data_IF_584983148058
#
_entry.id   IF_584983148058
#
_cell.length_a   1.000
_cell.length_b   1.000
_cell.length_c   1.000
_cell.angle_alpha   90.00
_cell.angle_beta   90.00
_cell.angle_gamma   90.00
#
_symmetry.space_group_name_H-M   'P 1'
#
loop_
_entity.id
_entity.type
_entity.pdbx_description
1 polymer ?
#
# COMPACT_ATOMS: atom_id res chain seq x y z
N UNK A 1 16.65 -6.24 -7.73
CA UNK A 1 17.40 -6.06 -6.74
C UNK A 1 17.23 -4.56 -6.16
N UNK A 2 17.59 -4.14 -5.39
CA UNK A 2 17.16 -3.11 -4.59
C UNK A 2 18.61 -2.08 -4.16
N UNK A 3 18.14 -0.64 -3.93
CA UNK A 3 18.94 0.33 -3.45
C UNK A 3 18.44 0.14 -1.53
N UNK A 4 19.62 0.45 -0.97
CA UNK A 4 19.38 1.18 0.34
C UNK A 4 19.85 1.81 0.37
N UNK A 5 19.78 4.04 0.49
CA UNK A 5 20.30 4.87 0.83
C UNK A 5 20.28 5.07 2.09
N UNK A 6 21.59 5.46 3.06
CA UNK A 6 21.62 5.64 4.46
C UNK A 6 21.29 6.90 5.03
N UNK A 7 21.33 8.02 3.57
CA UNK A 7 21.00 9.66 3.78
C UNK A 7 19.55 9.61 2.77
N UNK A 8 19.31 8.45 2.58
CA UNK A 8 17.63 8.69 2.25
C UNK A 8 17.42 8.77 0.97
N UNK A 9 16.37 8.54 0.04
CA UNK A 9 16.54 7.66 -1.25
C UNK A 9 16.28 9.75 -2.25
N UNK A 10 17.33 9.82 -2.64
CA UNK A 10 16.96 11.13 -3.75
C UNK A 10 15.94 10.58 -5.33
N UNK A 11 14.79 11.19 -4.60
CA UNK A 11 13.71 11.07 -5.80
C UNK A 11 13.76 11.71 -6.85
N UNK A 12 14.30 12.90 -7.00
CA UNK A 12 14.81 13.24 -8.31
C UNK A 12 15.96 12.52 -8.84
N UNK A 13 16.97 12.15 -8.29
CA UNK A 13 18.01 11.39 -9.14
C UNK A 13 17.79 10.10 -9.72
N UNK A 14 16.68 9.39 -8.76
CA UNK A 14 16.19 8.03 -9.12
C UNK A 14 15.13 8.36 -10.42
N UNK A 15 13.95 8.95 -10.20
CA UNK A 15 13.25 9.61 -11.66
C UNK A 15 13.97 9.64 -12.85
N UNK A 16 15.07 10.46 -12.90
CA UNK A 16 16.63 10.70 -13.56
C UNK A 16 16.95 9.64 -14.27
N UNK A 17 17.10 8.69 -13.63
CA UNK A 17 18.08 7.61 -13.63
C UNK A 17 17.08 6.42 -14.55
N UNK A 18 15.42 6.62 -14.05
CA UNK A 18 14.61 5.44 -14.42
C UNK A 18 13.61 5.63 -15.31
N UNK A 19 13.16 6.77 -15.46
CA UNK A 19 12.33 7.77 -16.53
C UNK A 19 13.05 8.18 -17.43
N UNK A 20 13.89 9.30 -17.55
CA UNK A 20 15.08 9.76 -18.44
C UNK A 20 15.71 9.43 -19.20
N UNK A 21 16.67 8.65 -18.16
CA UNK A 21 17.85 7.38 -18.75
C UNK A 21 17.48 6.31 -18.88
N UNK A 22 16.40 6.12 -18.39
CA UNK A 22 15.95 4.36 -18.58
C UNK A 22 16.91 3.31 -17.95
N UNK A 23 17.84 3.54 -17.12
CA UNK A 23 18.57 2.55 -17.22
C UNK A 23 18.22 2.11 -15.60
N UNK A 24 19.34 1.24 -15.31
CA UNK A 24 19.36 -0.30 -13.88
C UNK A 24 19.27 1.09 -13.01
N UNK A 25 18.56 0.40 -11.74
CA UNK A 25 19.08 1.40 -10.41
C UNK A 25 20.10 1.27 -9.63
N UNK A 26 21.39 0.07 -10.39
CA UNK A 26 21.95 -0.25 -9.79
C UNK A 26 23.04 1.07 -10.08
N UNK A 27 22.90 2.43 -11.28
CA UNK A 27 23.68 3.60 -11.51
C UNK A 27 23.10 4.53 -9.95
N UNK A 28 22.03 3.90 -8.99
CA UNK A 28 21.85 5.21 -8.50
C UNK A 28 22.39 5.02 -7.08
N UNK A 29 22.95 3.97 -7.07
CA UNK A 29 24.19 3.60 -6.13
C UNK A 29 25.99 3.92 -6.67
N UNK A 30 25.93 3.76 -8.00
CA UNK A 30 27.11 4.47 -8.13
C UNK A 30 26.84 6.15 -8.10
N UNK A 31 26.02 6.73 -8.15
CA UNK A 31 26.14 8.18 -8.15
C UNK A 31 26.03 8.53 -6.36
N UNK A 32 25.97 7.85 -5.51
CA UNK A 32 25.53 7.89 -4.35
C UNK A 32 26.34 7.50 -3.31
N UNK A 33 27.50 7.55 -2.76
CA UNK A 33 28.49 7.19 -1.71
C UNK A 33 27.70 6.39 -0.59
N UNK A 34 26.47 6.88 0.28
CA UNK A 34 26.43 6.14 1.00
C UNK A 34 25.03 5.14 0.43
N UNK A 35 24.79 4.70 -0.54
CA UNK A 35 23.74 3.95 -1.49
C UNK A 35 24.47 2.62 -1.44
N UNK A 36 23.93 1.67 -1.08
CA UNK A 36 23.95 0.73 -1.90
C UNK A 36 23.40 -0.56 -2.32
N UNK A 37 24.00 -1.31 -3.51
CA UNK A 37 23.01 -1.85 -4.19
C UNK A 37 22.80 -3.42 -3.99
N UNK A 38 21.71 -4.29 -3.66
CA UNK A 38 21.62 -5.42 -3.47
C UNK A 38 20.95 -6.07 -5.15
N UNK A 39 21.96 -7.37 -5.64
CA UNK A 39 21.40 -7.93 -6.49
C UNK A 39 20.04 -9.06 -6.52
N UNK A 40 18.90 -8.84 -7.49
CA UNK A 40 18.38 -9.91 -7.39
C UNK A 40 18.46 -11.51 -7.40
N UNK A 41 17.85 -12.10 -6.55
CA UNK A 41 18.30 -13.73 -6.56
C UNK A 41 19.38 -14.01 -5.88
N UNK A 42 19.85 -12.90 -4.59
CA UNK A 42 20.34 -14.17 -3.40
C UNK A 42 19.39 -14.02 -2.30
N UNK A 43 19.68 -14.18 -1.02
CA UNK A 43 19.10 -14.31 0.28
C UNK A 43 18.42 -13.47 0.75
N UNK A 44 19.23 -12.15 0.34
CA UNK A 44 18.54 -11.23 0.67
C UNK A 44 17.84 -10.44 0.15
N UNK A 45 16.45 -9.92 0.58
CA UNK A 45 15.30 -9.17 -0.03
C UNK A 45 15.34 -7.50 0.23
N UNK A 46 14.31 -7.07 0.04
CA UNK A 46 14.53 -5.35 0.32
C UNK A 46 14.03 -5.49 1.81
N UNK A 47 12.98 -6.30 1.82
CA UNK A 47 12.66 -7.13 3.38
C UNK A 47 13.06 -7.04 4.45
N UNK A 48 14.53 -7.59 4.23
CA UNK A 48 15.33 -7.33 5.17
C UNK A 48 15.92 -6.47 5.74
N UNK A 49 15.91 -5.36 4.93
CA UNK A 49 16.37 -4.30 5.35
C UNK A 49 15.59 -3.65 6.70
N UNK A 50 16.13 -3.45 7.85
CA UNK A 50 15.50 -2.61 8.92
C UNK A 50 14.95 -1.33 8.49
N UNK A 51 13.43 -1.19 8.95
CA UNK A 51 12.70 -0.03 8.79
C UNK A 51 11.40 0.18 9.59
N UNK A 52 10.60 0.95 9.77
CA UNK A 52 9.88 1.57 10.61
C UNK A 52 8.34 0.56 10.12
N UNK A 53 8.23 1.49 8.63
CA UNK A 53 7.21 1.43 7.89
C UNK A 53 8.10 -0.04 6.48
N UNK A 54 6.60 -0.21 6.23
CA UNK A 54 6.97 -1.07 4.97
C UNK A 54 5.46 -0.92 3.85
N UNK A 55 6.18 -0.50 2.62
CA UNK A 55 4.93 -0.14 1.71
C UNK A 55 5.43 -0.94 -0.08
N UNK A 56 4.94 -2.42 0.42
CA UNK A 56 4.74 -3.34 -0.59
C UNK A 56 3.98 -2.99 -1.92
N UNK A 57 4.32 -2.20 -2.55
CA UNK A 57 4.05 -1.63 -3.86
C UNK A 57 3.98 -2.05 -5.20
N UNK A 58 5.07 -2.67 -5.45
CA UNK A 58 5.47 -3.55 -6.75
C UNK A 58 4.95 -4.43 -7.50
N UNK A 59 4.31 -5.60 -7.11
CA UNK A 59 3.79 -6.87 -7.38
C UNK A 59 3.19 -7.98 -6.60
N UNK A 60 2.05 -8.26 -7.15
CA UNK A 60 1.43 -9.72 -6.31
C UNK A 60 2.27 -10.73 -5.57
N UNK A 61 2.57 -11.27 -4.22
CA UNK A 61 2.79 -12.15 -4.16
C UNK A 61 4.14 -11.74 -3.33
N UNK A 62 5.08 -10.43 -3.62
CA UNK A 62 5.83 -10.24 -3.35
C UNK A 62 6.74 -10.08 -1.94
N UNK A 63 5.93 -10.23 -1.29
CA UNK A 63 6.44 -10.51 0.17
C UNK A 63 6.00 -11.49 0.77
N UNK A 64 6.53 -13.00 0.92
CA UNK A 64 5.65 -14.02 2.13
C UNK A 64 5.98 -14.50 3.46
N UNK A 65 5.85 -15.31 3.95
CA UNK A 65 5.72 -15.51 5.38
C UNK A 65 7.19 -15.29 5.79
N UNK A 66 8.60 -15.48 5.23
CA UNK A 66 10.33 -15.36 5.62
C UNK A 66 9.89 -14.39 5.82
N UNK A 67 9.96 -12.87 4.64
CA UNK A 67 9.82 -11.85 4.40
C UNK A 67 9.23 -11.27 5.21
N UNK A 68 7.63 -11.64 6.15
CA UNK A 68 7.16 -10.92 7.01
C UNK A 68 7.57 -11.28 8.27
N UNK A 69 8.23 -12.35 8.54
CA UNK A 69 9.12 -12.61 9.98
C UNK A 69 10.06 -11.96 10.34
N UNK A 70 10.66 -12.02 8.69
CA UNK A 70 11.89 -11.01 9.07
C UNK A 70 11.82 -9.36 9.38
N UNK A 71 11.15 -8.89 8.90
CA UNK A 71 10.07 -7.56 9.31
C UNK A 71 9.84 -7.17 10.55
N UNK A 72 8.87 -8.28 10.97
CA UNK A 72 8.74 -8.35 12.45
C UNK A 72 9.92 -8.34 13.50
N UNK A 73 10.90 -9.21 13.19
CA UNK A 73 11.85 -9.69 13.89
C UNK A 73 12.90 -8.47 13.82
N UNK A 74 12.58 -7.20 12.83
CA UNK A 74 13.37 -6.07 12.54
C UNK A 74 12.68 -5.00 13.33
N UNK A 75 11.40 -5.50 13.94
CA UNK A 75 10.75 -4.37 14.87
C UNK A 75 9.90 -3.21 13.63
N UNK A 76 9.25 -3.82 12.82
CA UNK A 76 8.05 -3.09 11.64
C UNK A 76 7.29 -3.14 12.59
N UNK A 77 6.91 -1.31 12.46
CA UNK A 77 5.52 -0.63 12.82
C UNK A 77 4.54 -0.61 12.22
N UNK A 78 4.38 -1.16 10.98
CA UNK A 78 3.45 -1.09 10.18
C UNK A 78 3.69 -1.22 8.73
N UNK A 79 2.85 -2.20 8.22
CA UNK A 79 2.80 -2.49 6.40
C UNK A 79 1.51 -1.92 6.11
N UNK A 80 1.87 -1.16 5.06
CA UNK A 80 0.63 -0.90 4.13
C UNK A 80 0.71 -1.29 2.70
N UNK A 81 -0.62 -1.84 2.09
CA UNK A 81 -0.42 -2.24 0.80
C UNK A 81 -0.62 -1.48 -0.11
N UNK A 82 0.56 -1.04 -1.20
CA UNK A 82 0.10 -0.33 -2.26
C UNK A 82 -0.23 -0.91 -3.55
N UNK A 83 0.23 -2.32 -3.74
CA UNK A 83 0.09 -3.09 -4.83
C UNK A 83 -1.13 -4.08 -4.58
N UNK A 84 -1.57 -4.73 -5.77
CA UNK A 84 -2.59 -5.75 -5.74
C UNK A 84 -2.24 -7.11 -4.74
N UNK A 85 -2.87 -7.38 -3.64
CA UNK A 85 -2.14 -8.80 -3.42
C UNK A 85 -0.85 -8.74 -2.85
N UNK A 86 -0.08 -8.13 -2.51
CA UNK A 86 1.07 -8.37 -2.31
C UNK A 86 2.36 -9.26 -1.90
N UNK A 87 1.26 -8.73 -0.48
CA UNK A 87 1.68 -10.07 0.41
C UNK A 87 0.81 -11.07 0.43
N UNK A 88 1.28 -12.36 0.26
CA UNK A 88 0.72 -14.10 0.32
C UNK A 88 -0.02 -13.79 2.20
N UNK A 89 -1.19 -14.62 2.03
CA UNK A 89 -2.39 -14.64 3.06
C UNK A 89 -1.58 -14.95 4.62
N UNK A 90 -0.38 -16.20 4.20
CA UNK A 90 0.34 -16.27 5.18
C UNK A 90 1.49 -14.99 6.21
N UNK A 91 2.52 -14.14 5.28
CA UNK A 91 2.39 -13.32 5.76
C UNK A 91 1.16 -11.96 6.32
N UNK A 92 0.35 -11.57 5.72
CA UNK A 92 -0.74 -11.33 6.48
C UNK A 92 -1.20 -11.49 8.19
N UNK A 93 -1.40 -13.02 7.84
CA UNK A 93 -1.42 -13.90 9.52
C UNK A 93 0.13 -13.89 10.35
N UNK A 94 1.00 -13.49 9.86
CA UNK A 94 2.41 -13.19 10.64
C UNK A 94 2.78 -11.65 10.99
N UNK A 95 1.72 -10.79 10.27
CA UNK A 95 1.56 -8.95 10.69
C UNK A 95 0.62 -9.05 11.72
N UNK A 96 -0.37 -9.70 11.45
CA UNK A 96 -1.70 -9.64 12.88
C UNK A 96 -1.21 -10.17 13.45
N UNK A 97 -0.67 -11.35 13.87
CA UNK A 97 -0.62 -11.85 15.08
C UNK A 97 1.05 -11.29 15.78
N UNK A 98 1.46 -10.50 15.53
CA UNK A 98 2.95 -9.77 15.93
C UNK A 98 1.91 -8.87 16.32
N UNK A 99 0.60 -8.17 15.89
CA UNK A 99 0.09 -6.73 16.13
C UNK A 99 0.81 -5.39 15.62
N UNK A 100 1.46 -6.58 15.06
CA UNK A 100 1.58 -5.28 13.26
C UNK A 100 0.53 -3.90 12.90
N UNK A 101 0.59 -2.91 12.51
CA UNK A 101 -0.65 -2.14 12.12
C UNK A 101 -0.58 -2.28 10.76
N UNK A 102 -1.78 -3.02 10.20
CA UNK A 102 -1.66 -3.52 8.90
C UNK A 102 -3.27 -3.09 8.10
N UNK A 103 -2.29 -2.44 6.62
CA UNK A 103 -3.22 -1.92 6.11
C UNK A 103 -3.58 -2.74 4.50
N UNK A 104 -4.87 -3.69 4.15
CA UNK A 104 -4.74 -4.17 3.40
C UNK A 104 -4.74 -3.92 2.03
N UNK A 105 -4.47 -4.18 1.05
CA UNK A 105 -4.58 -3.97 -0.61
C UNK A 105 -5.93 -3.20 -0.88
N UNK A 106 -6.69 -4.04 -0.57
CA UNK A 106 -8.33 -3.43 -1.10
C UNK A 106 -8.69 -2.14 -0.49
N UNK A 107 -8.05 -1.67 0.90
CA UNK A 107 -8.58 -0.29 1.09
C UNK A 107 -6.87 0.51 1.00
N UNK A 108 -6.53 0.14 1.37
CA UNK A 108 -4.59 0.96 1.14
C UNK A 108 -4.29 1.34 -0.22
N UNK A 109 -4.72 0.69 -1.75
CA UNK A 109 -4.76 1.01 -2.38
C UNK A 109 -5.66 1.43 -3.26
N UNK A 110 -6.78 1.91 -2.67
CA UNK A 110 -8.10 2.25 -3.36
C UNK A 110 -8.08 3.80 -3.95
N UNK A 111 -7.23 4.47 -3.60
CA UNK A 111 -6.65 5.67 -4.12
C UNK A 111 -6.62 5.75 -5.72
N UNK A 112 -6.04 4.68 -6.58
CA UNK A 112 -5.78 4.69 -8.17
C UNK A 112 -7.16 4.87 -8.21
N UNK A 113 -7.88 4.03 -7.92
CA UNK A 113 -9.31 3.80 -8.68
C UNK A 113 -10.01 4.39 -8.45
N UNK A 114 -10.27 5.68 -7.30
CA UNK A 114 -10.77 6.76 -7.01
C UNK A 114 -10.45 7.58 -7.62
N UNK A 115 -9.29 8.33 -8.20
CA UNK A 115 -8.79 9.01 -9.13
C UNK A 115 -9.49 9.14 -10.11
N UNK A 116 -9.39 7.33 -10.80
CA UNK A 116 -9.82 7.01 -11.77
C UNK A 116 -11.02 7.17 -11.74
N UNK A 117 -12.01 7.49 -10.74
CA UNK A 117 -13.45 7.85 -10.75
C UNK A 117 -13.18 9.22 -10.62
N UNK A 118 -12.81 10.36 -10.45
CA UNK A 118 -12.92 11.73 -10.14
C UNK A 118 -12.70 12.10 -11.45
N UNK A 119 -11.82 11.43 -12.42
CA UNK A 119 -11.25 11.62 -13.93
C UNK A 119 -12.45 11.52 -14.95
N UNK A 120 -13.14 10.40 -14.80
CA UNK A 120 -14.05 10.00 -15.13
C UNK A 120 -15.42 10.91 -15.12
N UNK A 121 -15.64 11.60 -13.94
CA UNK A 121 -16.64 12.38 -13.63
C UNK A 121 -16.24 13.61 -14.10
N UNK A 122 -14.58 14.18 -14.12
CA UNK A 122 -14.54 15.08 -14.87
C UNK A 122 -14.76 15.27 -16.24
N UNK A 123 -14.42 13.93 -17.09
CA UNK A 123 -14.73 14.20 -18.37
C UNK A 123 -15.37 13.88 -18.89
N UNK A 124 -16.95 13.46 -17.71
CA UNK A 124 -18.06 13.78 -18.27
C UNK A 124 -18.59 14.93 -18.02
N UNK A 125 -18.43 16.24 -17.20
CA UNK A 125 -19.04 17.51 -16.84
C UNK A 125 -17.91 18.09 -17.49
N UNK A 126 -17.04 17.73 -18.62
CA UNK A 126 -16.08 18.47 -19.56
C UNK A 126 -15.93 20.02 -18.58
N UNK A 127 -15.19 19.55 -17.09
CA UNK A 127 -14.96 20.55 -16.64
C UNK A 127 -12.93 20.00 -16.44
N UNK A 128 -12.23 20.79 -15.70
CA UNK A 128 -10.94 20.71 -15.22
C UNK A 128 -10.76 20.90 -13.61
N UNK A 129 -10.18 20.01 -12.89
CA UNK A 129 -9.74 20.28 -11.63
C UNK A 129 -8.33 20.60 -11.14
N UNK A 130 -7.89 21.55 -10.44
CA UNK A 130 -6.61 21.54 -9.90
C UNK A 130 -5.85 20.43 -9.66
N UNK A 131 -4.73 20.47 -9.71
CA UNK A 131 -4.16 19.15 -8.52
C UNK A 131 -4.35 19.16 -7.49
N UNK A 132 -4.32 20.25 -6.79
CA UNK A 132 -4.78 20.06 -5.52
C UNK A 132 -6.60 19.93 -5.00
N UNK A 133 -7.10 20.51 -5.86
CA UNK A 133 -8.68 19.72 -5.88
C UNK A 133 -8.57 18.47 -5.90
N UNK A 134 -7.87 17.93 -6.96
CA UNK A 134 -7.91 16.75 -7.20
C UNK A 134 -7.50 15.76 -6.04
N UNK A 135 -6.46 16.42 -5.49
CA UNK A 135 -5.31 15.57 -4.13
C UNK A 135 -6.66 16.14 -3.04
N UNK A 136 -6.86 16.80 -2.53
CA UNK A 136 -8.18 17.15 -1.38
C UNK A 136 -8.79 15.83 -1.77
N UNK A 137 -9.44 15.92 -2.57
CA UNK A 137 -10.42 15.12 -2.93
C UNK A 137 -10.15 13.35 -2.52
N UNK A 138 -9.07 13.56 -2.94
CA UNK A 138 -8.00 11.82 -2.99
C UNK A 138 -7.92 11.53 -1.06
N UNK A 139 -7.56 12.65 -0.96
CA UNK A 139 -7.29 12.60 1.05
C UNK A 139 -8.26 12.09 1.63
N UNK A 140 -9.38 12.93 1.78
CA UNK A 140 -10.69 12.96 2.02
C UNK A 140 -11.49 11.26 1.67
N UNK A 141 -11.41 11.20 0.28
CA UNK A 141 -11.34 9.33 0.16
C UNK A 141 -11.07 7.96 0.88
N UNK A 142 -9.98 8.47 1.14
CA UNK A 142 -8.64 7.67 1.43
C UNK A 142 -8.98 7.80 2.56
N UNK A 143 -9.03 8.74 3.78
CA UNK A 143 -9.16 9.03 5.23
C UNK A 143 -10.75 8.38 5.44
N UNK A 144 -11.81 8.51 4.82
CA UNK A 144 -12.88 7.71 5.02
C UNK A 144 -13.24 6.49 4.72
N UNK A 145 -12.21 5.59 3.81
CA UNK A 145 -11.68 4.73 4.25
C UNK A 145 -11.54 4.11 5.25
N UNK A 146 -10.70 4.43 5.61
CA UNK A 146 -9.47 4.03 6.72
C UNK A 146 -10.89 4.07 7.75
N UNK A 147 -11.62 5.38 8.15
CA UNK A 147 -12.57 5.37 9.28
C UNK A 147 -13.70 4.39 8.82
N UNK A 148 -14.38 3.91 8.09
CA UNK A 148 -15.24 2.96 7.75
C UNK A 148 -14.96 1.57 8.24
N UNK A 149 -13.49 1.32 7.49
CA UNK A 149 -12.96 0.18 7.47
C UNK A 149 -12.68 0.21 9.48
N UNK A 150 -12.02 0.95 9.89
CA UNK A 150 -11.98 0.87 11.49
C UNK A 150 -13.03 1.21 12.19
N UNK A 151 -13.89 1.44 12.00
CA UNK A 151 -15.14 1.58 12.84
C UNK A 151 -15.91 0.01 12.28
N UNK A 152 -16.03 -0.63 11.16
CA UNK A 152 -16.80 -1.43 10.68
C UNK A 152 -15.83 -2.81 11.77
N UNK A 153 -14.92 -2.88 12.01
CA UNK A 153 -14.10 -3.78 13.17
C UNK A 153 -14.00 -3.13 14.23
N UNK A 154 -14.32 -2.38 14.58
CA UNK A 154 -14.58 -2.13 15.98
C UNK A 154 -16.00 -2.67 16.34
N UNK A 155 -17.01 -2.26 15.60
CA UNK A 155 -18.57 -2.33 15.78
C UNK A 155 -18.89 -4.07 15.85
N UNK A 156 -17.86 -4.87 14.91
CA UNK A 156 -17.85 -6.50 14.87
C UNK A 156 -16.80 -7.02 15.71
N UNK A 157 -16.30 -6.57 16.69
CA UNK A 157 -15.44 -7.24 17.80
C UNK A 157 -14.09 -7.38 17.20
N UNK A 158 -13.70 -6.62 16.48
CA UNK A 158 -12.44 -7.23 15.90
C UNK A 158 -11.13 -5.72 15.47
N UNK A 159 -11.41 -4.97 16.42
CA UNK A 159 -11.18 -3.38 16.70
C UNK A 159 -9.04 -3.41 16.00
N UNK A 160 -8.76 -2.83 15.84
CA UNK A 160 -7.33 -2.42 15.08
C UNK A 160 -7.43 -3.52 13.69
N UNK A 161 -8.14 -4.35 13.71
CA UNK A 161 -8.00 -5.35 12.33
C UNK A 161 -8.67 -4.84 11.03
N UNK A 162 -7.38 -4.26 10.46
CA UNK A 162 -8.73 -3.43 8.97
C UNK A 162 -8.52 -4.22 8.37
N UNK A 163 -8.17 -5.52 7.82
CA UNK A 163 -8.27 -6.79 7.06
C UNK A 163 -10.33 -7.22 7.25
N UNK A 164 -10.78 -7.07 8.53
CA UNK A 164 -11.67 -7.60 8.78
C UNK A 164 -12.37 -6.18 8.65
N UNK A 165 -12.17 -5.31 8.83
CA UNK A 165 -13.15 -4.15 9.06
C UNK A 165 -13.07 -4.05 7.22
N UNK A 166 -12.14 -3.91 6.49
CA UNK A 166 -12.29 -3.45 5.06
C UNK A 166 -13.04 -4.62 4.34
N UNK A 167 -13.50 -5.80 4.75
CA UNK A 167 -14.00 -6.65 4.72
C UNK A 167 -15.49 -6.42 5.07
N UNK A 168 -15.98 -6.32 5.97
CA UNK A 168 -16.85 -5.77 6.75
C UNK A 168 -17.95 -4.67 6.16
N UNK A 169 -17.39 -3.77 5.99
CA UNK A 169 -17.22 -2.26 5.26
C UNK A 169 -17.87 -2.22 3.94
N UNK A 170 -17.20 -3.40 3.04
CA UNK A 170 -17.14 -3.33 1.83
C UNK A 170 -18.74 -4.43 1.98
N UNK A 171 -18.64 -4.94 2.68
CA UNK A 171 -20.24 -6.38 2.67
C UNK A 171 -21.75 -5.26 3.04
N UNK A 172 -21.56 -4.30 4.17
CA UNK A 172 -22.55 -4.17 4.44
C UNK A 172 -23.40 -3.23 3.79
N UNK A 173 -22.63 -2.77 2.51
CA UNK A 173 -22.83 -1.46 1.54
C UNK A 173 -24.15 -2.47 0.51
N UNK A 174 -23.53 -3.84 0.11
CA UNK A 174 -23.92 -4.67 -0.55
C UNK A 174 -25.37 -5.28 0.32
N UNK A 175 -25.05 -5.51 1.17
CA UNK A 175 -26.40 -5.73 2.18
C UNK A 175 -27.30 -5.03 2.31
N UNK A 176 -27.26 -3.78 2.66
CA UNK A 176 -28.00 -2.61 2.68
C UNK A 176 -28.80 -2.14 1.21
N UNK A 177 -28.28 -2.42 0.13
CA UNK A 177 -28.50 -2.41 -1.34
C UNK A 177 -29.87 -3.47 -1.12
N UNK A 178 -29.17 -4.27 -1.17
CA UNK A 178 -29.94 -5.64 -1.06
C UNK A 178 -31.16 -5.82 -0.20
N UNK A 179 -31.01 -5.38 1.31
CA UNK A 179 -32.50 -5.35 1.87
C UNK A 179 -33.16 -4.17 1.57
N UNK A 180 -32.60 -3.00 0.54
CA UNK A 180 -33.99 -1.82 0.45
C UNK A 180 -34.96 -2.38 -1.32
N UNK A 181 -33.61 -3.09 -2.17
CA UNK A 181 -34.42 -3.73 -3.31
C UNK A 181 -35.20 -4.77 -3.11
N UNK A 182 -34.87 -5.97 -2.32
CA UNK A 182 -36.01 -7.24 -2.04
C UNK A 182 -34.49 -8.39 -2.26
N UNK A 183 -34.96 -9.47 -2.43
CA UNK A 183 -34.41 -10.58 -3.29
C UNK A 183 -35.23 -10.60 -4.12
N UNK A 184 -34.57 -10.94 -5.36
CA UNK A 184 -35.26 -10.88 -6.66
C UNK A 184 -34.87 -12.40 -7.52
#
# INVERSE_FOLDING_TARGET
GFVYDLDGIDVDLLKEIKEVKRERIVKYAEARPNATFTPAGGEKTVWSVKADLAFPCATQNELDETDAETLVANGVLAVSEGANMPSTLGAIDVFLKAGVSFGPAKAANAGGVAVSALEMAQNSQRTQWTFEEVDAKLYDIMKGIYENAAAAAKEFGHEGNLVVGANIAGFLKVADAMSAQGIV
#
